data_IF_572913512985
#
_entry.id   IF_572913512985
#
_cell.length_a   1.000
_cell.length_b   1.000
_cell.length_c   1.000
_cell.angle_alpha   90.00
_cell.angle_beta   90.00
_cell.angle_gamma   90.00
#
_symmetry.space_group_name_H-M   'P 1'
#
loop_
_entity.id
_entity.type
_entity.pdbx_description
1 polymer ?
#
# COMPACT_ATOMS: atom_id res chain seq x y z
N UNK A 1 41.89 -14.47 -1.96
CA UNK A 1 41.25 -14.69 -0.60
C UNK A 1 40.26 -13.67 -0.51
N UNK A 2 40.49 -11.92 -0.39
CA UNK A 2 39.31 -10.59 -0.75
C UNK A 2 38.92 -10.72 -1.74
N UNK A 3 39.34 -11.42 -2.86
CA UNK A 3 38.11 -11.10 -4.15
C UNK A 3 37.14 -11.98 -4.15
N UNK A 4 37.03 -13.10 -3.57
CA UNK A 4 35.95 -14.23 -3.12
C UNK A 4 35.30 -13.37 -2.24
N UNK A 5 35.16 -12.89 -0.99
CA UNK A 5 34.50 -12.24 -0.31
C UNK A 5 33.15 -10.98 -1.00
N UNK A 6 34.26 -10.43 -1.68
CA UNK A 6 33.25 -9.30 -2.76
C UNK A 6 32.66 -9.62 -3.59
N UNK A 7 33.32 -11.02 -4.36
CA UNK A 7 32.41 -11.12 -5.62
C UNK A 7 31.17 -11.97 -4.65
N UNK A 8 31.08 -12.62 -3.28
CA UNK A 8 30.18 -13.38 -2.78
C UNK A 8 28.99 -12.10 -2.16
N UNK A 9 29.76 -11.24 -1.40
CA UNK A 9 28.73 -10.17 -1.57
C UNK A 9 28.17 -9.48 -2.42
N UNK A 10 29.02 -8.82 -3.49
CA UNK A 10 27.88 -8.25 -4.59
C UNK A 10 26.75 -9.31 -5.25
N UNK A 11 26.78 -10.36 -5.08
CA UNK A 11 26.18 -11.66 -5.54
C UNK A 11 24.79 -11.99 -4.20
N UNK A 12 25.17 -11.21 -3.42
CA UNK A 12 24.16 -11.77 -2.21
C UNK A 12 22.99 -10.14 -2.43
N UNK A 13 23.97 -9.07 -2.55
CA UNK A 13 23.12 -7.77 -2.92
C UNK A 13 22.04 -8.07 -3.87
N UNK A 14 22.37 -8.39 -4.65
CA UNK A 14 21.94 -8.35 -6.51
C UNK A 14 21.22 -9.60 -6.49
N UNK A 15 20.77 -10.77 -5.47
CA UNK A 15 19.68 -11.54 -4.64
C UNK A 15 18.39 -10.74 -4.16
N UNK A 16 18.92 -9.46 -2.92
CA UNK A 16 18.25 -9.19 -2.19
C UNK A 16 17.38 -8.09 -2.89
N UNK A 17 18.41 -7.36 -4.41
CA UNK A 17 17.71 -6.62 -4.92
C UNK A 17 16.51 -6.69 -6.41
N UNK A 18 16.70 -8.13 -6.44
CA UNK A 18 16.38 -8.66 -8.04
C UNK A 18 14.49 -8.73 -8.20
N UNK A 19 13.93 -8.79 -6.60
CA UNK A 19 12.26 -9.38 -6.72
C UNK A 19 11.60 -7.97 -6.31
N UNK A 20 11.54 -7.30 -7.79
CA UNK A 20 10.11 -6.15 -7.92
C UNK A 20 9.16 -6.19 -6.89
N UNK A 21 8.70 -5.54 -6.13
CA UNK A 21 7.72 -5.56 -5.21
C UNK A 21 6.66 -5.55 -6.37
N UNK A 22 5.69 -6.96 -7.26
CA UNK A 22 4.37 -7.09 -7.71
C UNK A 22 3.03 -7.26 -7.27
N UNK A 23 3.07 -5.65 -6.14
CA UNK A 23 1.70 -5.32 -5.20
C UNK A 23 0.93 -5.40 -6.02
N UNK A 24 1.14 -4.92 -7.45
CA UNK A 24 -0.37 -4.66 -8.46
C UNK A 24 -0.96 -6.08 -9.07
N UNK A 25 0.28 -6.75 -9.90
CA UNK A 25 -0.32 -8.23 -10.46
C UNK A 25 -0.28 -8.93 -9.66
N UNK A 26 0.47 -9.45 -8.77
CA UNK A 26 0.05 -10.77 -8.33
C UNK A 26 -1.02 -10.74 -6.71
N UNK A 27 -1.84 -9.84 -6.30
CA UNK A 27 -2.50 -9.17 -5.76
C UNK A 27 -3.54 -8.50 -6.26
N UNK A 28 -4.21 -9.16 -7.43
CA UNK A 28 -5.42 -8.28 -7.79
C UNK A 28 -6.43 -8.32 -6.88
N UNK A 29 -7.01 -9.70 -6.70
CA UNK A 29 -8.27 -9.81 -5.65
C UNK A 29 -8.15 -8.86 -4.38
N UNK A 30 -7.16 -8.61 -4.13
CA UNK A 30 -7.04 -7.64 -2.76
C UNK A 30 -7.80 -6.11 -3.17
N UNK A 31 -6.34 -5.80 -4.30
CA UNK A 31 -7.05 -4.50 -4.73
C UNK A 31 -8.40 -4.18 -5.00
N UNK A 32 -9.23 -5.76 -5.94
CA UNK A 32 -10.80 -5.40 -6.79
C UNK A 32 -11.34 -5.14 -4.57
N UNK A 33 -10.92 -6.06 -3.97
CA UNK A 33 -11.68 -6.17 -2.50
C UNK A 33 -11.40 -4.52 -1.91
N UNK A 34 -10.72 -4.31 -1.88
CA UNK A 34 -10.14 -2.32 -1.22
C UNK A 34 -10.96 -1.69 -2.37
N UNK A 35 -11.48 -1.58 -3.31
CA UNK A 35 -12.08 -0.83 -4.16
C UNK A 35 -13.08 -0.98 -4.32
N UNK A 36 -13.70 -2.39 -3.28
CA UNK A 36 -15.47 -2.89 -3.41
C UNK A 36 -15.99 -1.65 -2.36
N UNK A 37 -14.99 -2.50 -1.01
CA UNK A 37 -14.72 -1.72 -0.02
C UNK A 37 -15.24 -0.19 0.24
N UNK A 38 -14.13 0.66 -0.75
CA UNK A 38 -13.93 1.81 -0.73
C UNK A 38 -15.57 2.50 -1.24
N UNK A 39 -15.43 1.42 -2.42
CA UNK A 39 -17.20 1.94 -3.13
C UNK A 39 -18.61 2.07 -1.86
N UNK A 40 -18.71 1.12 -1.33
CA UNK A 40 -19.60 1.05 0.28
C UNK A 40 -19.22 1.64 0.89
N UNK A 41 -18.03 2.17 1.45
CA UNK A 41 -17.89 3.27 2.14
C UNK A 41 -17.96 4.41 1.97
N UNK A 42 -17.84 4.71 0.48
CA UNK A 42 -17.77 6.42 -0.12
C UNK A 42 -19.66 6.05 -0.38
N UNK A 43 -20.62 5.47 -0.94
CA UNK A 43 -22.02 5.23 -0.94
C UNK A 43 -22.43 5.88 0.16
N UNK A 44 -21.91 4.85 1.35
CA UNK A 44 -22.75 4.88 2.78
C UNK A 44 -22.36 6.56 3.82
N UNK A 45 -20.93 7.09 3.21
CA UNK A 45 -20.36 8.50 4.12
C UNK A 45 -20.72 9.77 3.00
N UNK A 46 -21.02 9.33 1.33
CA UNK A 46 -21.11 10.65 1.07
C UNK A 46 -22.50 11.63 1.43
N UNK A 47 -22.98 12.37 1.25
CA UNK A 47 -24.12 13.18 1.40
C UNK A 47 -24.73 13.85 0.19
N UNK A 48 -23.38 13.48 -1.07
CA UNK A 48 -24.36 14.02 -2.41
C UNK A 48 -23.50 12.72 -2.88
N UNK A 49 -24.56 12.17 -3.45
CA UNK A 49 -24.50 11.04 -4.87
C UNK A 49 -24.87 10.92 -6.12
N UNK A 50 -23.58 12.02 -6.20
CA UNK A 50 -23.40 11.84 -7.74
C UNK A 50 -22.29 11.32 -7.70
N UNK A 51 -21.73 10.83 -9.80
CA UNK A 51 -20.98 9.80 -9.84
C UNK A 51 -19.58 10.70 -9.72
N UNK A 52 -19.79 11.95 -9.81
CA UNK A 52 -18.39 12.34 -9.60
C UNK A 52 -17.69 12.45 -8.21
N UNK A 53 -19.02 13.09 -7.44
CA UNK A 53 -18.53 12.79 -5.76
C UNK A 53 -18.03 12.04 -5.11
N UNK A 54 -18.43 10.52 -6.08
CA UNK A 54 -18.42 9.34 -5.46
C UNK A 54 -17.21 8.59 -5.69
N UNK A 55 -16.63 9.38 -7.25
CA UNK A 55 -15.36 9.26 -7.98
C UNK A 55 -14.41 9.62 -6.67
N UNK A 56 -14.49 11.40 -6.83
CA UNK A 56 -13.52 12.32 -5.58
C UNK A 56 -13.85 11.19 -4.35
N UNK A 57 -14.35 10.88 -3.82
CA UNK A 57 -14.16 9.86 -2.35
C UNK A 57 -13.62 9.21 -2.48
N UNK A 58 -13.79 8.07 -3.32
CA UNK A 58 -12.94 6.77 -3.60
C UNK A 58 -11.63 7.04 -3.44
N UNK A 59 -11.34 8.30 -4.47
CA UNK A 59 -9.99 8.52 -4.72
C UNK A 59 -9.09 9.24 -3.57
N UNK A 60 -10.45 10.36 -3.09
CA UNK A 60 -9.23 9.91 -1.33
C UNK A 60 -8.90 8.95 -0.42
N UNK A 61 -10.06 8.26 -0.55
CA UNK A 61 -10.04 7.04 0.13
C UNK A 61 -8.43 6.52 -0.32
N UNK A 62 -8.14 6.07 -1.80
CA UNK A 62 -7.30 5.34 -1.60
C UNK A 62 -6.48 5.80 -1.50
N UNK A 63 -6.08 7.52 -2.02
CA UNK A 63 -4.88 8.10 -2.29
C UNK A 63 -4.24 8.22 -0.64
N UNK A 64 -5.16 8.39 0.49
CA UNK A 64 -5.11 8.85 1.67
C UNK A 64 -4.40 7.20 2.43
N UNK A 65 -4.82 6.28 2.29
CA UNK A 65 -4.77 4.99 2.84
C UNK A 65 -3.11 4.74 1.87
N UNK A 66 -2.57 4.94 0.69
CA UNK A 66 -1.29 4.88 -0.02
C UNK A 66 -0.48 5.96 0.47
N UNK A 67 -1.06 6.96 0.37
CA UNK A 67 -0.33 8.00 1.46
C UNK A 67 0.38 7.68 2.98
N UNK A 68 -0.59 7.18 3.64
CA UNK A 68 -0.10 6.75 4.85
C UNK A 68 0.93 5.50 4.87
N UNK A 69 0.64 4.63 4.20
CA UNK A 69 1.86 3.64 3.56
C UNK A 69 3.17 3.91 3.72
N UNK A 70 3.17 4.90 2.32
CA UNK A 70 4.49 5.42 2.10
C UNK A 70 5.49 6.19 3.54
N UNK A 71 4.95 6.10 4.49
CA UNK A 71 5.70 6.76 5.60
C UNK A 71 6.65 5.18 6.47
N UNK A 72 5.67 4.40 6.50
CA UNK A 72 6.74 3.15 7.10
C UNK A 72 7.40 2.24 6.07
N UNK A 73 6.70 2.78 4.69
CA UNK A 73 7.84 2.22 3.70
C UNK A 73 9.17 2.84 3.40
N UNK A 74 9.05 4.33 3.67
CA UNK A 74 10.36 5.07 4.12
C UNK A 74 11.02 4.61 4.64
N UNK A 75 10.75 4.81 6.05
CA UNK A 75 11.50 4.72 7.25
C UNK A 75 12.02 3.31 7.59
N UNK A 76 11.35 2.56 7.11
CA UNK A 76 12.12 1.17 6.72
C UNK A 76 13.43 1.00 5.85
N UNK A 77 13.01 1.67 5.01
CA UNK A 77 13.85 1.65 3.69
C UNK A 77 15.40 1.95 4.11
N UNK A 78 15.31 3.12 5.23
CA UNK A 78 16.23 4.32 5.37
C UNK A 78 17.01 3.13 6.61
N UNK A 79 16.31 1.89 7.01
CA UNK A 79 17.49 1.34 8.39
C UNK A 79 17.52 0.10 7.76
N UNK A 80 17.61 -0.54 6.00
CA UNK A 80 17.86 -1.27 5.56
C UNK A 80 17.45 -2.84 5.42
N UNK A 81 15.95 -2.37 6.45
CA UNK A 81 14.22 -3.62 6.22
C UNK A 81 13.94 -3.35 5.43
N UNK A 82 13.73 -2.95 4.30
CA UNK A 82 12.46 -2.60 3.00
C UNK A 82 11.18 -3.78 3.48
N UNK A 83 10.04 -3.06 3.34
CA UNK A 83 8.68 -3.84 3.65
C UNK A 83 8.55 -4.90 2.83
N UNK A 84 8.21 -6.32 3.23
CA UNK A 84 7.72 -6.55 2.35
C UNK A 84 6.29 -6.21 1.66
N UNK A 85 6.18 -7.36 0.88
CA UNK A 85 4.88 -7.36 -0.38
C UNK A 85 3.22 -7.18 0.50
N UNK A 86 3.36 -7.90 1.78
CA UNK A 86 2.51 -8.59 2.77
C UNK A 86 2.37 -7.10 3.81
N UNK A 87 3.32 -6.64 4.42
CA UNK A 87 3.53 -5.92 5.27
C UNK A 87 3.04 -4.51 4.25
N UNK A 88 3.38 -4.17 3.25
CA UNK A 88 2.76 -2.93 2.34
C UNK A 88 1.33 -3.02 2.17
N UNK A 89 0.78 -4.01 1.73
CA UNK A 89 -0.63 -4.56 1.67
C UNK A 89 -1.35 -4.28 2.97
N UNK A 90 -1.07 -4.60 4.07
CA UNK A 90 -1.01 -4.32 5.27
C UNK A 90 -1.14 -3.38 6.10
N UNK A 91 -0.17 -1.94 5.80
CA UNK A 91 -0.23 -0.66 5.78
C UNK A 91 -1.44 -0.07 5.36
N UNK A 92 -0.82 -0.21 4.32
CA UNK A 92 -2.48 0.07 2.96
C UNK A 92 -3.57 0.17 3.54
N UNK A 93 -4.06 -1.24 3.78
CA UNK A 93 -5.42 -1.64 4.46
C UNK A 93 -5.43 -1.27 5.89
N UNK A 94 -4.77 -1.30 6.66
CA UNK A 94 -4.88 -0.30 8.28
C UNK A 94 -4.92 1.17 7.63
N UNK A 95 -4.24 2.03 6.85
CA UNK A 95 -4.50 3.34 6.62
C UNK A 95 -5.71 3.54 6.18
N UNK A 96 -6.17 2.81 5.26
CA UNK A 96 -7.57 2.89 4.75
C UNK A 96 -8.51 2.86 5.19
N UNK A 97 -8.19 1.74 6.45
CA UNK A 97 -9.65 1.20 8.10
C UNK A 97 -9.81 2.77 8.93
N UNK A 98 -8.60 3.26 8.98
CA UNK A 98 -8.51 4.47 10.02
C UNK A 98 -9.23 5.67 9.03
N UNK A 99 -9.22 5.96 7.90
CA UNK A 99 -10.05 6.60 7.12
C UNK A 99 -11.47 6.27 7.29
N UNK A 100 -11.62 5.06 6.86
CA UNK A 100 -13.11 4.61 6.62
C UNK A 100 -13.69 4.80 8.13
N UNK A 101 -13.36 4.60 9.03
CA UNK A 101 -13.81 4.52 10.52
C UNK A 101 -14.15 6.25 10.99
N UNK A 102 -12.79 6.66 10.44
CA UNK A 102 -13.32 7.91 10.80
C UNK A 102 -14.44 9.04 10.64
N UNK A 103 -14.53 7.97 9.00
CA UNK A 103 -15.99 9.02 7.90
C UNK A 103 -16.64 8.37 8.71
N UNK A 104 -17.12 6.96 8.90
CA UNK A 104 -18.30 6.48 9.76
C UNK A 104 -18.50 7.06 10.43
N UNK A 105 -17.72 7.37 11.56
CA UNK A 105 -18.12 7.65 13.02
C UNK A 105 -18.55 9.50 13.45
N UNK A 106 -19.07 9.98 12.29
CA UNK A 106 -19.13 11.53 12.17
C UNK A 106 -20.76 11.60 11.59
#
# INVERSE_FOLDING_TARGET
>A
MVQFVITDYLSFEKHINQHPMKIITDHILWWILLIVATAVVSAVTSYQITPAGMLTSMAGHLAFAVGIALVPWIVYRLFGKPLNTEQMMATITVGWLILAVANLSV
#
